data_IF_092094681444
#
_entry.id   IF_092094681444
#
_cell.length_a   1.000
_cell.length_b   1.000
_cell.length_c   1.000
_cell.angle_alpha   90.00
_cell.angle_beta   90.00
_cell.angle_gamma   90.00
#
_symmetry.space_group_name_H-M   'P 1'
#
loop_
_entity.id
_entity.type
_entity.pdbx_description
1 polymer ?
#
# COMPACT_ATOMS: atom_id res chain seq x y z
N UNK A 1 8.81 27.77 -42.74
CA UNK A 1 8.20 26.25 -41.88
C UNK A 1 8.79 26.10 -40.40
N UNK A 2 10.27 26.51 -40.53
CA UNK A 2 11.52 26.04 -39.48
C UNK A 2 10.79 26.66 -38.18
N UNK A 3 10.84 28.08 -38.17
CA UNK A 3 10.51 28.60 -37.15
C UNK A 3 9.58 28.49 -35.93
N UNK A 4 7.99 27.59 -36.24
CA UNK A 4 7.04 27.29 -36.31
C UNK A 4 7.48 25.92 -34.76
N UNK A 5 8.43 24.98 -36.22
CA UNK A 5 8.81 24.00 -35.20
C UNK A 5 9.66 24.26 -33.95
N UNK A 6 10.28 25.32 -34.05
CA UNK A 6 11.27 25.89 -32.61
C UNK A 6 10.86 26.44 -31.70
N UNK A 7 9.63 26.80 -31.92
CA UNK A 7 8.68 27.12 -30.80
C UNK A 7 7.22 25.57 -30.11
N UNK A 8 7.28 25.25 -31.22
CA UNK A 8 6.34 24.66 -30.71
C UNK A 8 7.00 23.30 -30.10
N UNK A 9 8.01 23.03 -30.70
CA UNK A 9 8.78 21.40 -29.90
C UNK A 9 9.22 21.94 -28.22
N UNK A 10 9.62 22.89 -27.86
CA UNK A 10 9.83 23.70 -26.56
C UNK A 10 8.58 23.37 -25.34
N UNK A 11 7.12 23.84 -26.12
CA UNK A 11 5.67 24.05 -25.82
C UNK A 11 5.02 22.73 -25.39
N UNK A 12 5.46 21.76 -26.45
CA UNK A 12 4.89 19.95 -26.57
C UNK A 12 5.88 19.13 -25.45
N UNK A 13 7.08 19.54 -24.74
CA UNK A 13 7.95 19.39 -23.99
C UNK A 13 7.67 19.72 -22.80
N UNK A 14 7.43 21.15 -22.59
CA UNK A 14 7.22 21.81 -21.30
C UNK A 14 5.70 20.87 -21.23
N UNK A 15 4.56 20.90 -21.78
CA UNK A 15 3.45 20.39 -21.50
C UNK A 15 2.99 18.75 -21.45
N UNK A 16 4.52 17.87 -21.68
CA UNK A 16 4.33 16.46 -21.49
C UNK A 16 4.99 16.32 -20.01
N UNK A 17 6.26 17.23 -19.76
CA UNK A 17 6.83 17.12 -18.55
C UNK A 17 5.50 17.80 -17.50
N UNK A 18 4.73 18.55 -17.35
CA UNK A 18 3.54 18.88 -16.63
C UNK A 18 2.50 17.62 -16.53
N UNK A 19 2.31 17.05 -17.44
CA UNK A 19 1.69 15.99 -17.41
C UNK A 19 2.39 14.81 -16.58
N UNK A 20 3.37 14.36 -17.01
CA UNK A 20 4.02 13.22 -16.01
C UNK A 20 4.49 14.15 -14.55
N UNK A 21 4.51 14.80 -14.36
CA UNK A 21 4.13 15.60 -12.88
C UNK A 21 2.88 15.40 -12.46
N UNK A 22 1.81 15.41 -12.77
CA UNK A 22 0.39 15.29 -12.38
C UNK A 22 0.23 14.01 -12.09
N UNK A 23 0.90 12.92 -12.58
CA UNK A 23 0.75 11.56 -12.40
C UNK A 23 1.37 10.74 -10.96
N UNK A 24 2.75 11.88 -10.77
CA UNK A 24 2.91 11.18 -9.40
C UNK A 24 2.43 10.95 -8.19
N UNK A 25 1.07 11.94 -8.54
CA UNK A 25 0.26 11.97 -7.51
C UNK A 25 -1.05 11.06 -7.75
N UNK A 26 -0.85 10.53 -8.56
CA UNK A 26 -1.75 9.67 -8.99
C UNK A 26 -0.74 8.13 -8.60
N UNK A 27 0.47 7.67 -8.13
CA UNK A 27 0.83 6.39 -7.33
C UNK A 27 -0.74 5.69 -6.36
N UNK A 28 -1.17 4.88 -7.01
CA UNK A 28 -1.32 4.04 -6.20
C UNK A 28 -1.16 2.99 -5.42
N UNK A 29 0.45 3.05 -5.63
CA UNK A 29 1.29 2.51 -4.32
C UNK A 29 1.18 3.38 -3.39
N UNK A 30 0.70 2.65 -1.75
CA UNK A 30 0.72 2.89 -0.91
C UNK A 30 2.04 3.49 -0.65
N UNK A 31 1.98 4.87 -0.18
CA UNK A 31 3.37 4.88 0.85
C UNK A 31 3.01 4.40 1.80
N UNK A 32 4.14 3.43 2.29
CA UNK A 32 4.09 2.34 3.56
C UNK A 32 4.95 3.51 4.08
N UNK A 33 5.10 4.48 4.44
CA UNK A 33 5.20 5.13 5.89
C UNK A 33 4.50 4.82 6.96
N UNK A 34 4.75 3.52 7.38
CA UNK A 34 4.46 2.79 8.49
C UNK A 34 5.95 3.03 9.68
N UNK A 35 5.18 3.28 10.89
CA UNK A 35 6.17 3.10 11.88
C UNK A 35 7.34 2.22 12.28
N UNK A 36 6.91 0.61 11.32
CA UNK A 36 7.00 -0.39 11.65
C UNK A 36 7.74 -1.37 10.06
N UNK A 37 8.16 0.01 9.11
CA UNK A 37 8.96 0.04 8.25
C UNK A 37 10.19 -1.38 8.52
N UNK A 38 10.76 -1.45 9.65
CA UNK A 38 12.10 -2.05 10.24
C UNK A 38 11.29 -3.56 10.65
N UNK A 39 10.09 -3.78 10.72
CA UNK A 39 9.85 -5.50 10.29
C UNK A 39 9.82 -5.76 9.41
N UNK A 40 9.40 -5.16 8.28
CA UNK A 40 9.37 -5.75 6.70
C UNK A 40 10.40 -6.73 6.73
N UNK A 41 12.04 -6.28 6.76
CA UNK A 41 13.08 -6.88 6.63
C UNK A 41 13.15 -8.34 7.70
N UNK A 42 12.45 -8.56 8.50
CA UNK A 42 12.37 -9.64 9.47
C UNK A 42 11.09 -10.74 8.31
N UNK A 43 11.29 -11.97 8.00
CA UNK A 43 10.48 -12.54 7.36
C UNK A 43 8.96 -12.57 8.25
N UNK A 44 8.06 -12.51 7.82
CA UNK A 44 6.54 -12.17 7.70
C UNK A 44 5.96 -12.87 8.59
N UNK A 45 6.19 -14.38 9.34
CA UNK A 45 5.76 -14.88 9.78
C UNK A 45 4.82 -15.82 9.03
N UNK A 46 3.55 -16.06 9.58
CA UNK A 46 2.21 -16.92 8.15
C UNK A 46 2.06 -16.14 7.44
N UNK A 47 2.25 -15.19 7.08
CA UNK A 47 2.08 -14.44 5.84
C UNK A 47 2.64 -13.83 5.09
N UNK A 48 4.51 -14.77 5.32
CA UNK A 48 4.73 -15.10 3.99
C UNK A 48 4.65 -16.25 3.06
N UNK A 49 4.63 -17.46 3.86
CA UNK A 49 3.72 -18.85 3.56
C UNK A 49 2.41 -18.79 2.91
N UNK A 50 1.60 -17.38 3.49
CA UNK A 50 0.37 -18.10 3.17
C UNK A 50 -0.32 -16.80 2.49
N UNK A 51 -0.87 -16.41 1.15
CA UNK A 51 -1.62 -15.61 0.85
C UNK A 51 -2.60 -14.77 1.81
N UNK A 52 -3.80 -16.60 1.94
CA UNK A 52 -4.97 -15.73 2.68
C UNK A 52 -4.75 -14.90 3.96
N UNK A 53 -4.04 -15.62 4.70
CA UNK A 53 -3.02 -15.17 5.91
C UNK A 53 -3.06 -13.18 5.93
N UNK A 54 -2.18 -13.30 4.83
CA UNK A 54 -1.68 -12.21 4.33
C UNK A 54 -2.95 -11.33 3.91
N UNK A 55 -3.64 -11.79 3.44
CA UNK A 55 -5.00 -10.96 3.14
C UNK A 55 -5.70 -10.17 4.28
N UNK A 56 -6.14 -11.59 5.03
CA UNK A 56 -7.23 -11.16 6.47
C UNK A 56 -6.01 -10.10 7.20
N UNK A 57 -4.54 -10.35 7.58
CA UNK A 57 -4.10 -9.54 8.32
C UNK A 57 -3.96 -8.23 7.85
N UNK A 58 -4.20 -7.77 6.33
CA UNK A 58 -4.22 -6.40 5.71
C UNK A 58 -5.76 -6.16 5.94
N UNK A 59 -6.66 -6.23 5.62
CA UNK A 59 -7.75 -6.37 5.96
C UNK A 59 -7.95 -5.85 7.56
N UNK A 60 -7.65 -6.47 8.47
CA UNK A 60 -7.88 -6.47 9.82
C UNK A 60 -7.05 -5.13 10.29
N UNK A 61 -5.77 -5.07 9.97
CA UNK A 61 -5.10 -3.69 10.00
C UNK A 61 -6.03 -2.36 8.99
N UNK A 62 -6.55 -2.50 8.21
CA UNK A 62 -7.06 -1.52 7.60
C UNK A 62 -8.45 -0.98 8.39
N UNK A 63 -9.50 -1.94 9.13
CA UNK A 63 -10.29 -1.97 9.40
C UNK A 63 -9.93 -1.36 10.92
N UNK A 64 -8.59 -1.91 11.92
CA UNK A 64 -8.88 -1.15 13.41
C UNK A 64 -8.19 0.17 13.35
N UNK A 65 -7.29 0.32 12.18
CA UNK A 65 -6.72 1.62 12.15
C UNK A 65 -5.51 1.67 12.99
N UNK A 66 -4.84 0.50 13.55
CA UNK A 66 -4.04 0.36 14.34
C UNK A 66 -2.74 -0.12 13.04
N UNK A 67 -1.88 0.53 13.31
CA UNK A 67 0.03 -0.03 12.72
C UNK A 67 0.25 -1.17 13.40
N UNK A 68 -0.39 -1.26 14.89
CA UNK A 68 0.22 -2.84 15.37
C UNK A 68 -0.51 -4.06 14.91
N UNK A 69 -1.38 -3.98 14.25
CA UNK A 69 -2.63 -5.47 13.95
C UNK A 69 -1.62 -6.13 12.67
N UNK A 70 -1.25 -5.48 12.20
CA UNK A 70 -0.95 -6.32 11.73
C UNK A 70 0.05 -7.55 11.24
N UNK A 71 1.63 -7.12 11.73
CA UNK A 71 2.21 -7.59 12.55
C UNK A 71 1.93 -8.55 13.38
N UNK A 72 0.90 -8.35 14.65
CA UNK A 72 0.85 -9.16 15.42
C UNK A 72 -0.15 -10.03 15.49
N UNK A 73 -0.95 -9.78 14.12
CA UNK A 73 -1.75 -10.79 13.14
C UNK A 73 -0.78 -11.79 12.52
N UNK A 74 0.46 -11.50 11.89
CA UNK A 74 1.36 -12.15 10.87
C UNK A 74 2.07 -12.97 11.81
N UNK A 75 2.34 -12.79 12.95
CA UNK A 75 3.08 -13.57 14.58
C UNK A 75 2.08 -14.39 14.78
N UNK A 76 0.88 -14.37 14.92
CA UNK A 76 0.04 -14.78 15.39
C UNK A 76 0.13 -14.52 17.16
N UNK A 77 0.92 -13.44 17.68
CA UNK A 77 0.46 -12.82 18.65
C UNK A 77 -0.40 -12.67 19.44
N UNK A 78 -0.74 -12.86 20.82
CA UNK A 78 -1.94 -12.94 21.39
C UNK A 78 -3.24 -13.72 20.90
N UNK A 79 -3.23 -14.37 20.22
CA UNK A 79 -4.12 -15.31 19.08
C UNK A 79 -4.82 -13.86 18.26
N UNK A 80 -4.14 -12.81 17.80
CA UNK A 80 -4.11 -11.94 16.65
C UNK A 80 -4.91 -12.40 15.47
N UNK A 81 -4.43 -13.36 14.83
CA UNK A 81 -5.02 -13.95 13.82
C UNK A 81 -6.19 -14.45 13.91
N UNK A 82 -7.01 -15.03 14.86
CA UNK A 82 -7.89 -15.48 15.38
C UNK A 82 -8.92 -14.95 15.74
N UNK A 83 -8.56 -13.61 16.01
CA UNK A 83 -9.31 -12.71 16.47
C UNK A 83 -9.52 -11.54 15.28
N UNK A 84 -8.78 -11.20 14.76
CA UNK A 84 -8.50 -10.81 13.38
C UNK A 84 -9.44 -11.73 12.36
N UNK A 85 -9.65 -12.76 12.25
CA UNK A 85 -10.65 -13.78 11.37
C UNK A 85 -12.52 -13.54 12.12
N UNK A 86 -12.63 -12.98 13.15
CA UNK A 86 -13.40 -12.85 14.05
C UNK A 86 -14.15 -11.60 13.94
N UNK A 87 -12.98 -10.65 13.60
CA UNK A 87 -13.45 -8.72 13.70
C UNK A 87 -14.04 -8.19 12.22
N UNK A 88 -13.03 -9.11 11.36
CA UNK A 88 -13.23 -8.93 10.20
C UNK A 88 -14.41 -9.64 9.64
N UNK A 89 -14.86 -10.83 9.99
CA UNK A 89 -16.11 -11.08 9.46
C UNK A 89 -17.31 -10.89 10.24
N UNK A 90 -17.43 -9.97 11.73
CA UNK A 90 -18.57 -9.60 12.35
C UNK A 90 -19.27 -8.81 11.50
N UNK A 91 -20.67 -9.13 11.39
CA UNK A 91 -21.76 -8.60 10.91
C UNK A 91 -21.77 -8.40 9.35
N UNK A 92 -20.87 -9.78 8.50
CA UNK A 92 -21.08 -10.19 7.18
C UNK A 92 -22.32 -11.19 6.95
N UNK A 93 -23.45 -10.95 6.13
CA UNK A 93 -24.52 -11.53 6.28
C UNK A 93 -24.19 -13.70 5.65
#
# INVERSE_FOLDING_TARGET
MERTHKITMPICIFALTLMVACMQMAEAKPTWRSPYQNSIDRSLGMCDSDEEVMELCQRCAKVTKSNTVFPMCCDNHDEALTWCNQYVNFGKP
#
